data_IF_019695074819
#
_entry.id   IF_019695074819
#
_cell.length_a   1.000
_cell.length_b   1.000
_cell.length_c   1.000
_cell.angle_alpha   90.00
_cell.angle_beta   90.00
_cell.angle_gamma   90.00
#
_symmetry.space_group_name_H-M   'P 1'
#
loop_
_entity.id
_entity.type
_entity.pdbx_description
1 polymer ?
#
# COMPACT_ATOMS: atom_id res chain seq x y z
N UNK A 1 10.82 18.24 -11.21
CA UNK A 1 10.35 16.99 -10.67
C UNK A 1 11.27 15.69 -10.12
N UNK A 2 10.29 14.94 -8.88
CA UNK A 2 11.39 14.04 -7.98
C UNK A 2 11.13 12.36 -8.63
N UNK A 3 12.39 11.74 -9.11
CA UNK A 3 12.54 10.58 -9.33
C UNK A 3 12.29 9.62 -7.84
N UNK A 4 11.53 9.12 -7.45
CA UNK A 4 11.07 7.89 -6.75
C UNK A 4 12.20 6.35 -6.45
N UNK A 5 13.05 6.20 -5.87
CA UNK A 5 13.78 5.08 -6.40
C UNK A 5 15.13 5.35 -6.78
N UNK A 6 15.43 6.71 -7.01
CA UNK A 6 16.66 6.90 -7.54
C UNK A 6 17.63 7.04 -6.13
N UNK A 7 17.25 7.76 -5.22
CA UNK A 7 18.00 8.13 -3.93
C UNK A 7 16.85 8.09 -2.90
N UNK A 8 17.48 8.53 -1.45
CA UNK A 8 16.80 8.74 -0.62
C UNK A 8 15.59 9.99 -0.61
N UNK A 9 14.64 10.11 -0.09
CA UNK A 9 13.80 11.11 -0.04
C UNK A 9 14.28 11.70 0.69
N UNK A 10 14.84 13.70 0.59
CA UNK A 10 15.31 14.42 1.00
C UNK A 10 14.21 15.08 2.11
N UNK A 11 14.15 15.90 3.24
CA UNK A 11 13.25 17.24 3.56
C UNK A 11 12.84 18.11 2.20
N UNK A 12 13.87 18.81 1.72
CA UNK A 12 13.76 19.17 0.94
C UNK A 12 12.80 18.87 -0.26
N UNK A 13 12.88 17.84 -0.63
CA UNK A 13 11.61 17.57 -1.87
C UNK A 13 10.14 17.43 -0.66
N UNK A 14 10.36 17.29 0.32
CA UNK A 14 9.00 16.89 1.24
C UNK A 14 8.41 18.66 1.41
N UNK A 15 9.44 19.69 1.41
CA UNK A 15 9.29 21.05 1.73
C UNK A 15 8.92 21.48 -0.01
N UNK A 16 9.31 20.93 -0.72
CA UNK A 16 8.75 21.45 -2.04
C UNK A 16 7.16 21.16 -2.12
N UNK A 17 6.81 19.76 -2.41
CA UNK A 17 5.63 19.06 -1.87
C UNK A 17 4.50 19.56 -0.94
N UNK A 18 5.03 20.39 -0.21
CA UNK A 18 3.85 21.24 0.56
C UNK A 18 4.15 22.30 0.15
N UNK A 19 4.89 23.02 -0.11
CA UNK A 19 4.93 24.28 -1.35
C UNK A 19 3.51 24.46 -1.91
N UNK A 20 3.32 23.20 -2.67
CA UNK A 20 2.50 23.36 -3.60
C UNK A 20 2.64 22.41 -4.41
N UNK A 21 2.22 21.86 -6.17
CA UNK A 21 2.16 20.57 -6.43
C UNK A 21 3.28 20.51 -7.36
N UNK A 22 3.29 19.03 -7.17
CA UNK A 22 5.05 18.87 -7.66
C UNK A 22 4.82 17.62 -8.62
N UNK A 23 5.99 17.31 -9.75
CA UNK A 23 5.75 16.03 -10.25
C UNK A 23 6.51 14.83 -9.90
N UNK A 24 5.78 13.88 -9.84
CA UNK A 24 6.72 12.66 -9.36
C UNK A 24 6.87 11.34 -10.56
N UNK A 25 7.69 10.61 -10.44
CA UNK A 25 8.06 9.82 -11.16
C UNK A 25 8.68 8.43 -10.29
N UNK A 26 8.25 7.13 -10.56
CA UNK A 26 9.27 5.82 -10.45
C UNK A 26 10.26 5.61 -11.38
N UNK A 27 11.56 5.26 -10.72
CA UNK A 27 12.69 5.19 -11.49
C UNK A 27 12.43 3.64 -12.37
N UNK A 28 12.64 2.90 -13.36
CA UNK A 28 12.54 1.84 -13.87
C UNK A 28 12.64 0.62 -12.71
N UNK A 29 13.96 0.94 -11.68
CA UNK A 29 14.24 0.10 -11.02
C UNK A 29 13.49 -0.11 -9.98
N UNK A 30 12.66 0.90 -9.69
CA UNK A 30 11.67 1.18 -8.62
C UNK A 30 10.38 0.41 -8.99
N UNK A 31 10.20 0.53 -10.53
CA UNK A 31 9.14 -0.14 -10.94
C UNK A 31 9.33 -1.67 -10.67
N UNK A 32 10.53 -2.06 -11.25
CA UNK A 32 10.93 -3.85 -11.52
C UNK A 32 10.92 -4.13 -9.97
N UNK A 33 11.51 -3.63 -8.94
CA UNK A 33 11.05 -4.33 -7.64
C UNK A 33 9.70 -4.14 -7.08
N UNK A 34 8.88 -3.37 -7.20
CA UNK A 34 7.32 -3.45 -7.11
C UNK A 34 6.89 -4.72 -7.99
N UNK A 35 6.89 -4.67 -9.08
CA UNK A 35 6.54 -5.70 -10.25
C UNK A 35 7.38 -7.15 -9.05
N UNK A 36 8.29 -7.31 -8.68
CA UNK A 36 8.73 -8.46 -8.32
C UNK A 36 7.85 -8.78 -6.98
N UNK A 37 7.89 -7.67 -6.18
CA UNK A 37 7.12 -8.40 -5.20
C UNK A 37 5.99 -8.35 -4.73
N UNK A 38 5.19 -7.65 -6.14
CA UNK A 38 4.25 -7.96 -6.03
C UNK A 38 3.64 -9.98 -6.80
N UNK A 39 4.53 -9.87 -7.70
CA UNK A 39 4.73 -11.35 -8.25
C UNK A 39 5.22 -12.61 -7.03
N UNK A 40 5.90 -11.99 -5.88
CA UNK A 40 6.34 -12.77 -4.70
C UNK A 40 4.62 -13.19 -4.18
N UNK A 41 3.97 -11.93 -3.72
CA UNK A 41 2.77 -12.52 -3.06
C UNK A 41 1.85 -13.25 -3.93
N UNK A 42 1.57 -12.99 -5.10
CA UNK A 42 0.62 -13.83 -6.04
C UNK A 42 0.88 -15.24 -5.92
N UNK A 43 2.87 -15.47 -6.08
CA UNK A 43 2.91 -16.87 -5.88
C UNK A 43 3.15 -17.90 -4.85
N UNK A 44 2.72 -17.07 -3.26
CA UNK A 44 2.48 -17.31 -2.40
C UNK A 44 0.89 -17.69 -1.90
N UNK A 45 0.52 -16.81 -2.50
CA UNK A 45 -1.41 -16.77 -2.42
C UNK A 45 -1.49 -18.58 -3.65
N UNK A 46 -1.24 -18.50 -4.31
CA UNK A 46 -1.22 -20.06 -5.11
C UNK A 46 -0.94 -20.67 -4.11
N UNK A 47 0.20 -20.69 -3.83
CA UNK A 47 0.28 -21.95 -2.53
C UNK A 47 -0.43 -22.42 -2.03
N UNK A 48 -1.10 -21.55 -1.26
CA UNK A 48 -2.58 -21.71 -0.55
C UNK A 48 -2.08 -21.69 1.08
N UNK A 49 -0.50 -21.05 1.02
CA UNK A 49 -0.40 -20.79 2.89
C UNK A 49 -1.16 -19.68 3.27
N UNK A 50 -1.28 -19.41 4.92
CA UNK A 50 -1.75 -18.35 5.19
C UNK A 50 -0.78 -17.65 5.11
N UNK A 51 -1.19 -16.46 4.77
CA UNK A 51 0.15 -15.06 4.84
C UNK A 51 -1.21 -13.80 5.67
N UNK A 52 -0.48 -13.31 6.14
CA UNK A 52 -1.26 -12.24 7.54
C UNK A 52 -1.67 -10.88 6.92
N UNK A 53 -3.17 -10.75 6.44
CA UNK A 53 -3.63 -10.05 5.75
C UNK A 53 -3.32 -9.88 4.79
N UNK A 54 -3.36 -10.67 3.76
CA UNK A 54 -3.51 -10.91 2.21
C UNK A 54 -4.58 -12.33 2.31
N UNK A 55 -4.36 -13.54 2.89
CA UNK A 55 -5.44 -14.41 2.60
C UNK A 55 -5.97 -14.79 3.95
N UNK A 56 -5.99 -13.78 5.00
CA UNK A 56 -6.47 -14.14 6.62
C UNK A 56 -7.09 -12.57 6.84
N UNK A 57 -7.75 -12.99 8.18
CA UNK A 57 -8.07 -11.48 8.81
C UNK A 57 -6.67 -10.88 9.40
N UNK A 58 -7.24 -10.01 10.05
CA UNK A 58 -7.02 -8.93 10.93
C UNK A 58 -6.79 -9.28 12.62
N UNK A 59 -5.52 -8.61 13.17
CA UNK A 59 -5.72 -8.62 14.10
C UNK A 59 -6.48 -10.37 15.13
N UNK A 60 -7.56 -10.38 15.97
CA UNK A 60 -7.79 -11.37 16.40
C UNK A 60 -8.70 -12.78 15.16
N UNK A 61 -8.85 -12.01 14.05
CA UNK A 61 -8.58 -13.23 12.59
C UNK A 61 -7.56 -13.28 12.34
N UNK A 62 -6.32 -13.30 12.80
CA UNK A 62 -4.87 -13.29 12.21
C UNK A 62 -4.45 -14.53 11.30
N UNK A 63 -5.21 -15.56 12.56
CA UNK A 63 -5.18 -16.90 12.30
C UNK A 63 -6.48 -17.63 11.56
N UNK A 64 -7.49 -17.18 10.86
CA UNK A 64 -8.70 -17.37 10.19
C UNK A 64 -8.50 -17.30 8.50
N UNK A 65 -8.29 -18.35 7.73
CA UNK A 65 -8.06 -18.12 6.58
C UNK A 65 -9.42 -17.36 5.52
N UNK A 66 -9.38 -16.63 5.15
CA UNK A 66 -10.45 -15.95 3.81
C UNK A 66 -10.70 -16.86 2.53
N UNK A 67 -11.53 -17.15 1.90
CA UNK A 67 -11.36 -17.82 0.49
C UNK A 67 -10.82 -16.62 -0.77
N UNK A 68 -10.53 -17.40 -1.43
CA UNK A 68 -10.37 -16.47 -2.41
C UNK A 68 -11.33 -16.05 -3.08
N UNK A 69 -12.55 -16.08 -3.22
CA UNK A 69 -13.60 -15.05 -4.00
C UNK A 69 -13.96 -14.19 -2.95
N UNK A 70 -13.49 -14.02 -1.89
CA UNK A 70 -14.10 -13.04 -0.60
C UNK A 70 -12.67 -12.20 -0.59
N UNK A 71 -11.80 -12.11 -1.14
CA UNK A 71 -10.32 -11.57 -0.69
C UNK A 71 -10.62 -9.77 -1.10
N UNK A 72 -11.20 -10.03 -2.23
CA UNK A 72 -11.41 -8.85 -2.85
C UNK A 72 -12.06 -7.47 -2.00
N UNK A 73 -13.48 -8.17 -1.40
CA UNK A 73 -14.28 -7.92 -0.45
C UNK A 73 -13.08 -7.51 0.50
N UNK A 74 -12.47 -8.22 1.18
CA UNK A 74 -12.42 -8.21 2.81
C UNK A 74 -11.30 -6.85 2.59
N UNK A 75 -10.50 -6.91 0.85
CA UNK A 75 -9.50 -5.64 1.00
C UNK A 75 -10.31 -4.04 0.94
N UNK A 76 -11.22 -3.89 0.45
CA UNK A 76 -12.22 -2.61 0.66
C UNK A 76 -12.64 -2.42 2.04
N UNK A 77 -13.30 -3.71 2.58
CA UNK A 77 -14.07 -3.80 3.81
C UNK A 77 -12.67 -3.27 5.18
N UNK A 78 -11.55 -3.27 4.80
CA UNK A 78 -10.11 -2.68 5.69
C UNK A 78 -10.52 -1.19 5.65
N UNK A 79 -10.13 -0.66 4.31
CA UNK A 79 -10.50 0.57 3.79
C UNK A 79 -11.79 1.25 4.61
N UNK A 80 -13.07 0.85 4.81
CA UNK A 80 -14.43 1.32 5.11
C UNK A 80 -14.22 1.26 6.45
N UNK A 81 -13.74 0.22 7.10
CA UNK A 81 -13.51 0.09 8.70
C UNK A 81 -12.58 1.29 9.36
N UNK A 82 -11.20 1.34 8.75
CA UNK A 82 -10.12 2.02 9.27
C UNK A 82 -10.06 3.41 8.70
N UNK A 83 -11.23 4.38 7.91
CA UNK A 83 -11.18 5.42 7.35
C UNK A 83 -12.38 6.18 8.67
N UNK A 84 -11.91 5.98 9.64
CA UNK A 84 -12.95 5.93 10.71
C UNK A 84 -12.03 7.36 11.71
N UNK A 85 -11.25 8.18 11.06
CA UNK A 85 -10.77 9.71 11.81
C UNK A 85 -11.96 10.47 11.56
N UNK A 86 -11.47 11.84 13.55
CA UNK A 86 -13.20 12.59 13.35
C UNK A 86 -11.98 14.19 13.19
N UNK A 87 -12.71 14.81 13.21
CA UNK A 87 -12.23 16.52 13.53
C UNK A 87 -12.28 16.72 11.81
N UNK A 88 -11.93 17.92 11.69
CA UNK A 88 -12.12 18.97 10.43
C UNK A 88 -10.82 18.23 9.79
N UNK A 89 -11.38 18.75 8.26
CA UNK A 89 -10.48 17.81 7.12
C UNK A 89 -9.30 18.81 6.94
N UNK A 90 -8.57 17.78 6.79
CA UNK A 90 -7.04 18.61 6.68
C UNK A 90 -7.09 19.59 5.34
N UNK A 91 -6.39 20.81 5.68
CA UNK A 91 -6.11 21.66 4.14
C UNK A 91 -5.26 20.73 3.47
N UNK A 92 -5.54 21.10 2.20
CA UNK A 92 -4.93 20.82 0.78
C UNK A 92 -2.91 20.88 0.89
N UNK A 93 -2.53 21.26 1.45
CA UNK A 93 -1.57 21.78 1.91
C UNK A 93 -0.85 23.78 1.38
#
# INVERSE_FOLDING_TARGET
MIRIGAQPISLDHVRAALAGPIKVELTPKARSLIERSAATVTRLLASGEPIYGVNTGFGKLAKTRIAAKDLSALQINIVRSHAAGVGAPLDAG
#
